data_IF_220788490998
#
_entry.id   IF_220788490998
#
_cell.length_a   1.000
_cell.length_b   1.000
_cell.length_c   1.000
_cell.angle_alpha   90.00
_cell.angle_beta   90.00
_cell.angle_gamma   90.00
#
_symmetry.space_group_name_H-M   'P 1'
#
loop_
_entity.id
_entity.type
_entity.pdbx_description
1 polymer ?
#
# COMPACT_ATOMS: atom_id res chain seq x y z
N UNK A 1 -5.72 16.02 0.23
CA UNK A 1 -5.29 15.63 0.96
C UNK A 1 -4.00 14.44 0.47
N UNK A 2 -2.78 14.22 0.70
CA UNK A 2 -1.39 13.74 -0.21
C UNK A 2 -1.38 12.03 0.84
N UNK A 3 -1.97 11.16 -0.13
CA UNK A 3 -2.16 9.68 0.36
C UNK A 3 -0.57 9.14 1.08
N UNK A 4 0.99 9.37 0.33
CA UNK A 4 1.96 9.37 0.71
C UNK A 4 1.80 9.98 1.96
N UNK A 5 2.05 11.00 2.88
CA UNK A 5 2.17 11.88 3.60
C UNK A 5 0.79 10.64 4.98
N UNK A 6 0.04 10.51 4.56
CA UNK A 6 -1.14 10.09 5.15
C UNK A 6 -0.71 8.29 5.56
N UNK A 7 -0.28 7.88 4.53
CA UNK A 7 0.38 6.82 5.01
C UNK A 7 1.63 6.62 5.40
N UNK A 8 2.43 7.61 5.50
CA UNK A 8 3.59 7.75 6.57
C UNK A 8 3.77 7.69 7.95
N UNK A 9 2.31 8.64 7.93
CA UNK A 9 2.02 8.81 9.47
C UNK A 9 1.22 8.18 9.84
N UNK A 10 0.48 7.30 9.56
CA UNK A 10 -0.21 6.29 10.41
C UNK A 10 0.27 4.99 9.71
N UNK A 11 0.88 4.49 9.14
CA UNK A 11 1.32 2.95 9.14
C UNK A 11 3.28 3.12 9.83
N UNK A 12 3.93 4.04 8.86
CA UNK A 12 5.07 3.85 9.17
C UNK A 12 6.26 4.76 10.13
N UNK A 13 5.52 5.82 10.85
CA UNK A 13 5.76 6.75 12.44
C UNK A 13 5.16 6.20 13.32
N UNK A 14 4.54 5.67 13.60
CA UNK A 14 4.02 4.68 14.68
C UNK A 14 5.14 3.54 15.03
N UNK A 15 5.49 2.93 14.17
CA UNK A 15 6.58 1.65 14.26
C UNK A 15 8.27 2.15 13.95
N UNK A 16 8.44 3.75 14.19
CA UNK A 16 10.01 3.87 14.22
C UNK A 16 10.26 3.77 12.53
N UNK A 17 9.83 3.49 11.66
CA UNK A 17 9.78 3.39 10.34
C UNK A 17 10.06 5.01 9.50
N UNK A 18 10.84 4.60 8.51
CA UNK A 18 10.76 5.87 7.71
C UNK A 18 10.69 5.62 6.26
N UNK A 19 9.32 5.70 5.52
CA UNK A 19 8.96 5.40 4.34
C UNK A 19 9.83 6.10 3.32
N UNK A 20 10.53 5.55 2.50
CA UNK A 20 11.59 6.05 1.80
C UNK A 20 10.49 6.54 0.10
N UNK A 21 9.72 5.76 -0.36
CA UNK A 21 8.42 6.06 -1.34
C UNK A 21 7.59 4.88 -1.27
N UNK A 22 6.68 5.56 -1.98
CA UNK A 22 5.42 4.49 -2.30
C UNK A 22 5.01 5.17 -3.55
N UNK A 23 4.51 4.24 -4.48
CA UNK A 23 3.93 4.10 -5.66
C UNK A 23 2.55 3.75 -5.82
N UNK A 24 1.88 4.62 -6.21
CA UNK A 24 0.07 4.01 -6.45
C UNK A 24 0.29 2.68 -7.79
N UNK A 25 -0.07 1.89 -7.39
CA UNK A 25 -0.16 0.42 -8.23
C UNK A 25 -1.67 -0.25 -8.61
N UNK A 26 -1.76 0.05 -10.07
CA UNK A 26 -2.79 -0.76 -10.62
C UNK A 26 -2.88 -2.45 -10.57
N UNK A 27 -3.61 -3.25 -9.96
CA UNK A 27 -3.21 -4.65 -9.93
C UNK A 27 -3.52 -5.01 -11.58
N UNK A 28 -2.48 -5.81 -11.67
CA UNK A 28 -2.92 -6.71 -12.56
C UNK A 28 -3.49 -7.57 -12.73
N UNK A 29 -4.62 -7.88 -13.32
CA UNK A 29 -5.96 -8.65 -13.50
C UNK A 29 -5.23 -9.88 -14.97
N UNK A 30 -4.13 -10.23 -13.30
CA UNK A 30 -3.49 -11.46 -14.71
C UNK A 30 -4.28 -12.73 -14.30
N UNK A 31 -5.14 -13.59 -14.93
CA UNK A 31 -5.54 -14.70 -14.60
C UNK A 31 -6.39 -15.25 -13.27
N UNK A 32 -7.67 -14.92 -12.68
CA UNK A 32 -8.31 -15.28 -12.02
C UNK A 32 -7.71 -16.80 -10.97
N UNK A 33 -7.09 -15.99 -9.76
CA UNK A 33 -6.79 -16.74 -8.73
C UNK A 33 -7.93 -17.36 -8.32
N UNK A 34 -8.89 -18.38 -7.93
CA UNK A 34 -10.08 -18.51 -7.76
C UNK A 34 -10.69 -18.54 -6.54
N UNK A 35 -9.58 -18.74 -5.51
CA UNK A 35 -9.49 -19.16 -3.62
C UNK A 35 -9.56 -17.56 -3.00
N UNK A 36 -9.00 -16.66 -3.66
CA UNK A 36 -8.86 -15.62 -2.88
C UNK A 36 -10.16 -14.32 -3.22
N UNK A 37 -11.17 -15.03 -2.48
CA UNK A 37 -12.48 -14.18 -2.96
C UNK A 37 -11.96 -12.44 -2.47
N UNK A 38 -11.69 -12.05 -4.24
CA UNK A 38 -12.04 -10.67 -4.42
C UNK A 38 -13.04 -9.88 -4.03
N UNK A 39 -13.25 -9.75 -2.97
CA UNK A 39 -14.73 -8.42 -2.47
C UNK A 39 -14.51 -8.04 -4.04
N UNK A 40 -16.11 -7.66 -4.81
CA UNK A 40 -16.66 -7.43 -5.84
C UNK A 40 -15.36 -5.83 -6.10
N UNK A 41 -14.94 -5.61 -7.25
CA UNK A 41 -14.40 -4.51 -7.57
C UNK A 41 -14.36 -3.29 -7.53
N UNK A 42 -14.01 -2.63 -6.40
CA UNK A 42 -14.41 -1.37 -5.26
C UNK A 42 -12.66 -0.70 -5.76
N UNK A 43 -12.77 0.72 -5.75
CA UNK A 43 -11.97 1.40 -6.50
C UNK A 43 -11.07 1.19 -5.62
N UNK A 44 -10.46 0.29 -4.76
CA UNK A 44 -9.22 0.49 -4.16
C UNK A 44 -8.02 0.97 -4.27
N UNK A 45 -7.39 2.17 -4.14
CA UNK A 45 -6.33 2.23 -4.56
C UNK A 45 -5.03 1.67 -3.77
N UNK A 46 -4.48 0.88 -4.20
CA UNK A 46 -3.15 0.45 -3.93
C UNK A 46 -1.76 1.44 -3.99
N UNK A 47 -1.44 1.11 -3.05
CA UNK A 47 0.31 1.73 -3.00
C UNK A 47 1.39 0.24 -2.65
N UNK A 48 1.82 0.62 -3.25
CA UNK A 48 3.67 -0.17 -3.00
C UNK A 48 4.43 0.58 -1.72
N UNK A 49 4.62 0.82 -0.62
CA UNK A 49 5.56 1.26 0.06
C UNK A 49 6.94 0.66 0.54
N UNK A 50 7.97 1.44 0.44
CA UNK A 50 9.71 1.06 0.88
C UNK A 50 10.04 1.87 1.58
N UNK A 51 10.02 1.22 2.92
CA UNK A 51 10.78 1.82 3.92
C UNK A 51 11.84 1.38 4.61
N UNK A 52 12.68 2.16 5.60
CA UNK A 52 13.64 1.38 6.28
C UNK A 52 13.37 1.23 8.20
N UNK A 53 13.62 0.48 8.65
CA UNK A 53 13.47 0.11 10.05
C UNK A 53 14.42 1.00 10.59
N UNK A 54 14.67 2.14 11.73
CA UNK A 54 15.24 2.44 12.32
C UNK A 54 15.77 2.16 13.54
N UNK A 55 16.77 1.71 13.53
CA UNK A 55 16.97 0.53 15.05
C UNK A 55 17.90 1.86 15.64
#
# INVERSE_FOLDING_TARGET
MNAKSAINKEIFAPHDERMLGAVQVKRRTKKKIPFLATGGQGEYLTYICLSVMLY
#
